data_IF_872857353098
#
_entry.id   IF_872857353098
#
_cell.length_a   1.000
_cell.length_b   1.000
_cell.length_c   1.000
_cell.angle_alpha   90.00
_cell.angle_beta   90.00
_cell.angle_gamma   90.00
#
_symmetry.space_group_name_H-M   'P 1'
#
loop_
_entity.id
_entity.type
_entity.pdbx_description
1 polymer ?
#
# COMPACT_ATOMS: atom_id res chain seq x y z
N UNK A 1 -2.27 -2.94 26.96
CA UNK A 1 -0.55 -2.56 26.89
C UNK A 1 -0.04 -1.65 26.35
N UNK A 2 1.21 -1.39 26.30
CA UNK A 2 2.05 -0.12 26.02
C UNK A 2 2.98 -0.21 24.68
N UNK A 3 2.18 -0.05 23.23
CA UNK A 3 2.96 -0.04 22.14
C UNK A 3 3.28 0.89 21.32
N UNK A 4 4.66 0.85 20.98
CA UNK A 4 5.47 1.80 20.31
C UNK A 4 5.74 1.01 18.69
N UNK A 5 5.54 1.93 17.94
CA UNK A 5 5.97 1.64 16.71
C UNK A 5 7.28 2.84 16.41
N UNK A 6 7.97 2.08 15.76
CA UNK A 6 9.11 2.92 15.02
C UNK A 6 9.53 2.86 13.87
N UNK A 7 9.55 4.11 12.91
CA UNK A 7 9.85 4.03 11.21
C UNK A 7 10.66 5.48 11.32
N UNK A 8 11.54 4.96 10.15
CA UNK A 8 12.35 6.06 9.51
C UNK A 8 11.89 7.36 9.60
N UNK A 9 10.85 8.01 8.67
CA UNK A 9 10.43 8.86 8.48
C UNK A 9 8.47 8.29 8.41
N UNK A 10 7.65 9.62 8.85
CA UNK A 10 6.46 9.58 8.54
C UNK A 10 5.85 10.76 7.32
N UNK A 11 6.29 10.60 6.32
CA UNK A 11 6.04 10.86 5.08
C UNK A 11 5.02 10.47 4.26
N UNK A 12 4.57 10.89 2.78
CA UNK A 12 3.19 10.41 2.02
C UNK A 12 3.74 9.36 1.95
N UNK A 13 3.11 8.11 2.05
CA UNK A 13 3.26 7.07 1.09
C UNK A 13 2.33 5.67 2.24
N UNK A 14 2.59 4.43 1.41
CA UNK A 14 1.12 3.44 1.64
C UNK A 14 1.43 2.98 2.91
N UNK A 15 2.90 2.35 3.50
CA UNK A 15 3.24 1.91 4.42
C UNK A 15 2.95 3.04 6.21
N UNK A 16 3.80 4.38 5.76
CA UNK A 16 3.61 5.57 6.78
C UNK A 16 1.71 5.45 7.15
N UNK A 17 0.75 5.84 5.59
CA UNK A 17 -0.59 6.06 6.29
C UNK A 17 -1.54 4.68 6.82
N UNK A 18 -0.69 3.86 6.31
CA UNK A 18 -1.11 2.47 6.77
C UNK A 18 -0.96 2.24 8.15
N UNK A 19 0.58 2.84 8.57
CA UNK A 19 0.79 2.46 10.79
C UNK A 19 -0.27 3.60 10.91
N UNK A 20 -0.72 5.03 10.10
CA UNK A 20 -1.85 5.86 11.44
C UNK A 20 -2.28 5.57 11.54
N UNK A 21 -2.90 4.48 10.76
CA UNK A 21 -4.77 3.79 10.73
C UNK A 21 -4.44 2.57 11.34
N UNK A 22 -3.23 1.85 11.78
CA UNK A 22 -3.28 0.67 12.77
C UNK A 22 -3.07 1.32 13.92
N UNK A 23 -2.21 2.41 14.05
CA UNK A 23 -1.83 3.61 15.50
C UNK A 23 -3.17 3.56 16.52
N UNK A 24 -4.16 4.75 15.07
CA UNK A 24 -5.24 5.26 15.65
C UNK A 24 -6.54 4.03 15.93
N UNK A 25 -6.70 2.88 15.27
CA UNK A 25 -7.44 1.82 15.99
C UNK A 25 -6.65 1.61 17.26
N UNK A 26 -5.36 0.82 17.28
CA UNK A 26 -5.01 0.67 18.59
C UNK A 26 -5.36 1.63 19.52
N UNK A 27 -4.58 2.70 19.52
CA UNK A 27 -5.11 3.97 20.58
C UNK A 27 -6.59 3.95 21.14
N UNK A 28 -7.59 2.97 20.68
CA UNK A 28 -8.68 3.25 21.17
C UNK A 28 -8.49 2.44 22.62
N UNK A 29 -7.84 1.18 23.05
CA UNK A 29 -7.67 -0.14 24.41
C UNK A 29 -6.32 0.08 24.66
N UNK A 30 -5.18 0.69 23.92
CA UNK A 30 -3.88 0.80 24.35
C UNK A 30 -3.49 2.33 24.16
N UNK A 31 -2.25 2.40 25.05
CA UNK A 31 -1.28 3.02 25.22
C UNK A 31 -0.70 3.02 23.85
N UNK A 32 -0.42 4.07 22.84
CA UNK A 32 0.35 4.21 21.69
C UNK A 32 1.00 5.39 21.66
N UNK A 33 2.59 4.66 21.08
CA UNK A 33 3.58 6.06 20.24
C UNK A 33 4.11 5.56 19.48
N UNK A 34 4.78 6.90 18.62
CA UNK A 34 5.52 6.57 17.77
C UNK A 34 6.38 7.07 17.49
N UNK A 35 7.57 6.53 17.44
CA UNK A 35 8.85 7.16 17.13
C UNK A 35 9.22 7.44 15.65
N UNK A 36 9.36 8.21 15.03
CA UNK A 36 10.14 8.59 13.94
C UNK A 36 11.38 9.04 14.19
N UNK A 37 12.36 8.37 13.66
CA UNK A 37 13.70 8.67 13.89
C UNK A 37 14.34 9.18 12.63
N UNK A 38 14.12 9.95 11.12
CA UNK A 38 14.58 11.45 10.51
C UNK A 38 13.74 12.16 11.01
N UNK A 39 14.31 13.24 10.64
CA UNK A 39 13.18 14.91 10.14
C UNK A 39 12.18 15.45 9.54
N UNK A 40 11.93 13.85 8.38
CA UNK A 40 10.89 13.89 7.63
C UNK A 40 9.60 13.42 8.04
N UNK A 41 8.50 14.15 8.51
CA UNK A 41 7.34 14.50 9.33
C UNK A 41 6.40 15.64 8.40
N UNK A 42 5.59 14.70 7.36
CA UNK A 42 4.70 14.82 7.00
C UNK A 42 3.46 15.80 7.70
N UNK A 43 2.93 17.13 7.78
CA UNK A 43 1.94 17.50 8.51
C UNK A 43 0.75 16.61 8.30
N UNK A 44 0.62 16.40 7.18
CA UNK A 44 -0.90 16.12 6.79
C UNK A 44 -1.37 14.49 7.25
N UNK A 45 0.04 14.00 7.44
CA UNK A 45 0.30 12.77 8.29
C UNK A 45 -0.18 12.98 9.62
N UNK A 46 0.59 13.54 10.15
CA UNK A 46 0.35 14.21 11.51
C UNK A 46 -0.94 14.34 12.00
N UNK A 47 -1.38 15.19 10.83
CA UNK A 47 -2.54 15.63 11.98
C UNK A 47 -3.86 14.45 12.00
N UNK A 48 -3.72 13.34 11.09
CA UNK A 48 -4.64 12.31 10.91
C UNK A 48 -4.20 11.12 12.65
N UNK A 49 -2.86 11.60 13.62
CA UNK A 49 -3.55 10.98 14.36
C UNK A 49 -4.32 11.33 15.44
N UNK A 50 -4.30 9.84 16.38
CA UNK A 50 -5.50 10.29 17.07
C UNK A 50 -4.71 10.88 18.35
N UNK A 51 -5.57 11.79 18.99
CA UNK A 51 -5.10 12.89 20.30
C UNK A 51 -4.01 12.11 21.34
N UNK A 52 -4.67 10.80 21.09
CA UNK A 52 -4.09 10.04 22.45
C UNK A 52 -2.41 9.11 22.22
N UNK A 53 -2.16 9.22 20.96
CA UNK A 53 -0.89 9.06 20.20
C UNK A 53 0.09 10.00 20.62
N UNK A 54 1.38 9.30 21.16
CA UNK A 54 1.96 10.52 21.70
C UNK A 54 3.43 10.13 20.58
N UNK A 55 3.58 11.37 19.70
CA UNK A 55 4.66 10.99 18.76
C UNK A 55 6.12 11.76 19.10
N UNK A 56 7.01 10.93 19.41
CA UNK A 56 8.82 11.29 19.85
C UNK A 56 9.41 11.24 18.41
N UNK A 57 9.74 12.61 17.32
CA UNK A 57 10.57 12.79 16.65
C UNK A 57 12.33 12.88 17.13
N UNK A 58 12.72 12.06 16.35
CA UNK A 58 14.47 12.29 16.82
C UNK A 58 14.95 12.91 16.14
N UNK A 59 14.40 13.75 15.04
CA UNK A 59 15.28 14.65 14.03
C UNK A 59 16.36 14.25 13.84
N UNK A 60 16.44 13.37 13.33
CA UNK A 60 18.10 12.47 12.56
C UNK A 60 17.51 13.02 10.70
N UNK A 61 18.99 13.85 10.43
CA UNK A 61 19.21 13.99 9.29
C UNK A 61 19.54 12.77 8.57
N UNK A 62 18.78 12.66 7.20
CA UNK A 62 19.73 11.72 6.29
C UNK A 62 21.14 11.87 6.49
N UNK A 63 21.76 10.36 6.43
CA UNK A 63 23.42 10.71 6.05
C UNK A 63 24.06 11.18 7.35
N UNK A 64 23.46 11.81 8.01
CA UNK A 64 24.13 12.19 9.33
C UNK A 64 25.42 11.25 10.33
N UNK A 65 26.57 11.36 10.81
CA UNK A 65 26.98 10.57 11.73
C UNK A 65 26.80 11.15 13.28
N UNK A 66 25.75 11.71 13.66
CA UNK A 66 25.49 12.39 14.75
C UNK A 66 24.65 11.30 15.57
N UNK A 67 25.30 10.78 16.41
CA UNK A 67 24.82 9.58 17.63
C UNK A 67 23.44 10.47 18.47
N UNK A 68 23.32 11.75 18.62
CA UNK A 68 22.43 11.92 19.58
C UNK A 68 20.69 11.66 19.23
N UNK A 69 20.30 11.63 17.77
CA UNK A 69 18.90 11.28 17.63
C UNK A 69 18.64 9.39 17.91
N UNK A 70 20.05 9.04 17.90
CA UNK A 70 19.97 7.33 18.17
C UNK A 70 19.66 7.67 19.98
N UNK A 71 20.48 8.07 20.38
CA UNK A 71 20.84 8.41 21.77
C UNK A 71 19.00 8.52 22.47
N UNK A 72 18.43 9.58 22.12
CA UNK A 72 17.34 10.17 21.63
C UNK A 72 16.39 9.19 21.66
N UNK A 73 16.15 7.96 20.95
CA UNK A 73 15.74 6.97 20.42
C UNK A 73 15.04 6.47 21.65
N UNK A 74 16.59 6.10 22.14
CA UNK A 74 16.67 4.68 23.30
C UNK A 74 16.64 5.62 24.68
N UNK A 75 16.49 6.78 25.21
CA UNK A 75 16.13 7.46 25.95
C UNK A 75 14.58 7.36 25.91
N UNK A 76 13.85 7.64 24.55
CA UNK A 76 12.69 7.36 24.64
C UNK A 76 12.15 6.18 24.69
N UNK A 77 12.40 5.36 24.29
CA UNK A 77 11.79 3.98 24.83
C UNK A 77 12.15 3.50 26.37
N UNK A 78 13.56 4.17 26.77
CA UNK A 78 13.47 3.95 28.07
C UNK A 78 12.25 4.76 28.97
N UNK A 79 11.91 5.58 28.55
CA UNK A 79 10.74 6.77 29.41
C UNK A 79 9.51 6.12 29.12
N UNK A 80 9.46 5.65 27.68
CA UNK A 80 7.70 4.88 27.30
C UNK A 80 7.85 3.56 28.72
N UNK A 81 8.70 2.35 28.02
CA UNK A 81 9.44 1.34 29.02
C UNK A 81 7.73 0.44 28.44
N UNK A 82 8.34 0.26 26.59
CA UNK A 82 6.90 -0.70 26.29
C UNK A 82 6.86 -1.84 26.46
N UNK A 83 5.22 -2.42 26.69
CA UNK A 83 5.61 -4.11 26.20
C UNK A 83 5.55 -4.52 24.93
N UNK A 84 5.37 -3.33 23.51
CA UNK A 84 5.25 -3.76 22.02
C UNK A 84 6.20 -2.95 21.50
N UNK A 85 7.56 -3.41 21.10
CA UNK A 85 8.33 -2.47 19.70
C UNK A 85 7.91 -3.27 18.42
N UNK A 86 7.17 -2.38 17.93
CA UNK A 86 6.25 -2.98 16.48
C UNK A 86 7.80 -2.23 15.46
N UNK A 87 8.23 -2.67 14.27
CA UNK A 87 9.29 -1.74 13.45
C UNK A 87 8.53 -2.13 12.21
N UNK A 88 8.57 -1.28 11.47
CA UNK A 88 7.98 -0.89 10.05
C UNK A 88 8.97 -1.04 8.53
N UNK A 89 10.47 -0.65 8.99
CA UNK A 89 11.03 -0.38 8.08
C UNK A 89 12.49 -1.22 8.76
N UNK A 90 13.65 -1.66 7.80
CA UNK A 90 14.60 -2.12 7.68
C UNK A 90 15.63 -1.31 8.49
N UNK A 91 16.48 -2.04 8.74
CA UNK A 91 18.10 -1.12 9.56
C UNK A 91 17.79 -0.68 11.14
N UNK A 92 16.13 -0.48 11.71
CA UNK A 92 15.88 0.23 12.95
C UNK A 92 16.04 -0.94 13.82
N UNK A 93 16.08 -2.00 13.66
CA UNK A 93 16.36 -3.13 14.61
C UNK A 93 17.77 -2.65 15.24
N UNK A 94 19.17 -2.47 14.46
CA UNK A 94 20.08 -2.32 14.74
C UNK A 94 20.68 -1.02 15.42
N UNK A 95 19.50 -0.09 16.17
CA UNK A 95 19.80 0.95 16.58
C UNK A 95 18.99 1.10 17.44
N UNK A 96 18.31 0.17 18.28
CA UNK A 96 17.30 -0.27 19.48
C UNK A 96 18.23 -1.08 20.27
N UNK A 97 18.97 -0.13 21.26
CA UNK A 97 19.60 -0.67 22.26
C UNK A 97 18.78 -0.59 23.70
N UNK A 98 17.64 -0.82 23.73
CA UNK A 98 17.24 -0.63 25.21
C UNK A 98 16.12 -1.15 24.86
N UNK A 99 15.53 -2.14 24.95
CA UNK A 99 14.02 -2.82 24.47
C UNK A 99 14.00 -3.62 26.24
N UNK A 100 14.43 -3.80 27.39
CA UNK A 100 13.92 -4.08 28.34
C UNK A 100 12.99 -5.63 28.13
N UNK A 101 11.87 -5.54 28.78
CA UNK A 101 11.26 -6.85 28.41
C UNK A 101 9.90 -6.92 27.19
N UNK A 102 10.61 -5.54 26.36
CA UNK A 102 9.36 -5.42 25.66
C UNK A 102 9.43 -6.83 24.12
N UNK A 103 8.63 -7.32 23.90
CA UNK A 103 8.56 -8.32 22.31
C UNK A 103 8.67 -7.05 21.26
N UNK A 104 9.70 -7.39 20.32
CA UNK A 104 10.09 -6.97 19.25
C UNK A 104 9.82 -7.70 18.21
N UNK A 105 8.43 -6.74 17.01
CA UNK A 105 7.68 -7.74 15.97
C UNK A 105 8.51 -6.82 14.73
N UNK A 106 8.24 -6.86 14.09
CA UNK A 106 8.06 -6.52 12.41
C UNK A 106 7.40 -6.87 11.31
N UNK A 107 6.72 -5.92 11.15
CA UNK A 107 6.00 -6.09 9.15
C UNK A 107 6.97 -5.81 7.92
N UNK A 108 6.66 -6.81 7.36
CA UNK A 108 7.65 -6.69 6.41
C UNK A 108 6.71 -6.79 5.13
N UNK A 109 6.89 -5.01 4.28
CA UNK A 109 6.17 -4.11 3.68
C UNK A 109 6.53 -4.63 1.99
N UNK A 110 7.63 -5.39 1.92
CA UNK A 110 8.08 -5.46 0.48
C UNK A 110 9.01 -6.98 0.84
N UNK A 111 8.86 -7.21 -1.29
CA UNK A 111 9.90 -8.40 -1.28
C UNK A 111 11.66 -8.67 -1.07
N UNK A 112 11.90 -7.09 -1.23
CA UNK A 112 13.38 -7.00 -0.99
C UNK A 112 13.95 -6.88 0.33
N UNK A 113 13.15 -7.52 1.35
CA UNK A 113 13.75 -7.41 2.63
C UNK A 113 14.93 -7.94 3.13
N UNK A 114 15.77 -7.44 4.00
CA UNK A 114 17.26 -8.06 4.54
C UNK A 114 16.95 -9.23 5.56
N UNK A 115 17.55 -10.11 5.19
CA UNK A 115 17.07 -11.27 6.20
C UNK A 115 18.22 -11.44 7.23
N UNK A 116 19.13 -10.83 7.35
CA UNK A 116 20.24 -10.78 8.30
C UNK A 116 19.57 -10.44 9.47
N UNK A 117 18.77 -9.54 9.60
CA UNK A 117 18.10 -8.95 10.85
C UNK A 117 17.12 -9.61 11.26
N UNK A 118 16.53 -10.76 11.01
CA UNK A 118 14.44 -11.13 11.44
C UNK A 118 15.35 -11.69 12.24
N UNK A 119 16.11 -12.68 12.82
CA UNK A 119 16.75 -13.27 13.89
C UNK A 119 16.51 -12.59 14.96
N UNK A 120 16.47 -11.08 15.42
CA UNK A 120 16.36 -10.05 15.99
C UNK A 120 14.89 -9.81 16.55
N UNK A 121 14.14 -9.93 15.91
CA UNK A 121 12.58 -10.22 16.08
C UNK A 121 11.99 -11.49 16.72
N UNK A 122 10.83 -10.88 17.74
CA UNK A 122 10.32 -12.33 18.80
C UNK A 122 9.27 -12.73 17.57
N UNK A 123 8.76 -11.83 16.49
CA UNK A 123 7.82 -12.28 15.58
C UNK A 123 7.63 -11.62 14.27
N UNK A 124 7.69 -11.82 13.13
CA UNK A 124 7.54 -11.37 12.10
C UNK A 124 6.03 -11.37 11.28
N UNK A 125 5.48 -10.44 10.43
CA UNK A 125 4.47 -10.18 10.40
C UNK A 125 5.00 -10.07 8.70
N UNK A 126 4.15 -10.39 7.46
CA UNK A 126 4.20 -10.74 6.26
C UNK A 126 2.61 -9.73 5.71
N UNK A 127 2.80 -8.75 4.94
CA UNK A 127 1.43 -8.06 4.19
C UNK A 127 0.68 -8.84 3.32
N UNK A 128 1.35 -9.99 2.87
CA UNK A 128 0.75 -10.87 1.62
C UNK A 128 1.54 -12.55 2.11
N UNK A 129 0.76 -13.42 1.37
CA UNK A 129 1.30 -14.64 1.33
C UNK A 129 2.85 -14.94 0.51
N UNK A 130 2.72 -13.96 -0.87
CA UNK A 130 3.48 -13.61 -1.94
C UNK A 130 4.98 -13.08 -1.20
N UNK A 131 4.71 -12.15 0.18
CA UNK A 131 5.70 -11.66 1.49
C UNK A 131 6.28 -13.07 1.98
N UNK A 132 5.36 -13.98 2.06
CA UNK A 132 5.51 -14.76 3.67
C UNK A 132 6.09 -15.93 2.89
N UNK A 133 5.60 -16.25 1.81
CA UNK A 133 6.70 -17.22 0.78
C UNK A 133 8.18 -16.80 0.74
N UNK A 134 8.53 -15.57 0.49
CA UNK A 134 9.77 -15.41 0.20
C UNK A 134 10.37 -15.47 1.39
N UNK A 135 9.86 -14.96 2.72
CA UNK A 135 10.38 -15.17 4.18
C UNK A 135 10.40 -16.56 4.15
N UNK A 136 9.93 -17.38 4.15
CA UNK A 136 10.17 -18.76 3.94
C UNK A 136 11.38 -19.60 3.38
N UNK A 137 11.43 -18.88 2.11
CA UNK A 137 12.35 -19.48 1.35
C UNK A 137 13.61 -18.98 1.66
N UNK A 138 13.63 -17.95 2.78
CA UNK A 138 14.63 -17.42 3.25
C UNK A 138 15.12 -17.83 4.89
N UNK A 139 14.18 -18.99 4.86
CA UNK A 139 14.64 -19.76 6.44
C UNK A 139 13.58 -19.14 7.30
N UNK A 140 13.08 -18.07 7.10
CA UNK A 140 12.40 -17.44 8.54
C UNK A 140 10.88 -17.47 8.09
N UNK A 141 9.82 -17.77 9.36
CA UNK A 141 8.74 -18.23 9.49
C UNK A 141 8.18 -16.53 9.97
N UNK A 142 6.99 -16.57 8.91
CA UNK A 142 6.25 -15.01 9.49
C UNK A 142 4.77 -15.24 9.53
N UNK A 143 3.77 -14.34 9.93
CA UNK A 143 2.60 -14.75 9.83
C UNK A 143 2.31 -13.67 8.92
N UNK A 144 0.64 -13.98 7.65
CA UNK A 144 0.19 -13.12 7.27
C UNK A 144 -0.61 -11.99 7.91
N UNK A 145 -0.43 -10.97 7.75
CA UNK A 145 -1.96 -9.93 8.24
C UNK A 145 -1.69 -9.34 7.11
N UNK A 146 -2.66 -9.33 6.37
CA UNK A 146 -3.20 -8.58 5.37
C UNK A 146 -2.84 -7.07 5.89
N UNK A 147 -2.30 -6.36 4.66
CA UNK A 147 -2.80 -4.79 4.76
C UNK A 147 -4.05 -4.55 4.76
N UNK A 148 -4.71 -3.71 5.70
CA UNK A 148 -5.97 -2.96 5.37
C UNK A 148 -6.35 -1.96 5.23
N UNK A 149 -7.97 -1.53 4.48
CA UNK A 149 -8.21 -0.74 4.13
C UNK A 149 -9.80 0.19 4.86
N UNK A 150 -10.11 0.96 4.56
CA UNK A 150 -10.95 1.72 5.38
C UNK A 150 -12.53 1.61 4.58
N UNK A 151 -13.29 0.42 4.62
CA UNK A 151 -14.17 0.49 4.00
C UNK A 151 -15.52 1.36 3.83
N UNK A 152 -15.48 1.95 5.37
CA UNK A 152 -16.39 3.01 5.86
C UNK A 152 -16.23 4.90 5.06
N UNK A 153 -14.80 5.09 4.73
CA UNK A 153 -14.42 6.14 3.51
C UNK A 153 -14.53 5.88 2.04
N UNK A 154 -14.75 5.11 1.89
CA UNK A 154 -14.68 4.81 0.46
C UNK A 154 -16.59 4.89 0.37
N UNK A 155 -16.77 5.93 -0.26
CA UNK A 155 -18.09 6.18 -0.63
C UNK A 155 -18.27 5.74 -2.33
N UNK A 156 -19.59 4.44 -2.37
CA UNK A 156 -20.14 4.71 -3.80
C UNK A 156 -21.64 5.02 -4.21
N UNK A 157 -21.35 5.89 -4.97
CA UNK A 157 -22.77 5.80 -5.46
C UNK A 157 -22.96 4.71 -6.94
N UNK A 158 -24.14 4.57 -6.98
CA UNK A 158 -24.33 3.65 -7.96
C UNK A 158 -23.84 3.96 -9.96
N UNK A 159 -22.70 3.96 -9.74
CA UNK A 159 -22.09 4.36 -11.30
C UNK A 159 -22.45 3.48 -12.48
N UNK A 160 -22.91 4.03 -13.78
CA UNK A 160 -23.20 3.43 -14.87
C UNK A 160 -22.45 3.47 -15.88
N UNK A 161 -21.56 2.34 -16.77
CA UNK A 161 -20.86 2.83 -17.09
C UNK A 161 -21.24 3.65 -18.74
N UNK A 162 -20.17 4.60 -18.72
CA UNK A 162 -20.94 5.12 -20.60
C UNK A 162 -19.90 5.60 -21.28
N UNK A 163 -19.42 6.03 -22.05
CA UNK A 163 -18.75 6.12 -22.97
C UNK A 163 -18.67 7.78 -23.28
N UNK A 164 -16.80 7.66 -23.25
CA UNK A 164 -15.78 6.63 -23.00
C UNK A 164 -15.83 6.24 -22.35
N UNK A 165 -14.92 4.89 -22.25
CA UNK A 165 -14.32 3.91 -21.37
C UNK A 165 -13.56 4.66 -20.21
N UNK A 166 -13.86 4.72 -18.70
CA UNK A 166 -13.27 5.75 -18.37
C UNK A 166 -12.44 5.30 -17.03
N UNK A 167 -10.58 4.94 -17.43
CA UNK A 167 -10.40 4.12 -16.99
C UNK A 167 -9.20 5.12 -16.03
N UNK A 168 -8.86 4.63 -15.06
CA UNK A 168 -7.84 5.15 -13.90
C UNK A 168 -7.02 4.51 -13.29
N UNK A 169 -5.91 4.90 -12.86
CA UNK A 169 -4.55 4.71 -12.32
C UNK A 169 -4.20 5.30 -11.04
N UNK A 170 -3.86 4.98 -9.82
CA UNK A 170 -3.37 5.32 -8.91
C UNK A 170 -2.46 4.79 -8.04
N UNK A 171 -1.38 5.59 -7.84
CA UNK A 171 -0.24 5.32 -7.85
C UNK A 171 1.20 6.41 -7.87
N UNK A 172 2.25 6.23 -7.27
CA UNK A 172 3.85 6.46 -7.39
C UNK A 172 4.12 6.47 -9.23
N UNK A 173 4.14 7.80 -9.68
CA UNK A 173 4.44 7.92 -11.11
C UNK A 173 6.06 7.45 -11.22
N UNK A 174 6.14 5.83 -11.19
CA UNK A 174 7.80 5.45 -10.78
C UNK A 174 7.86 4.01 -11.63
N UNK A 175 9.31 3.58 -12.22
CA UNK A 175 8.85 2.44 -12.81
C UNK A 175 8.40 0.85 -12.34
N UNK A 176 8.24 0.92 -11.06
CA UNK A 176 8.20 -0.36 -10.36
C UNK A 176 6.44 -0.11 -10.58
N UNK A 177 6.07 0.62 -10.89
CA UNK A 177 4.23 0.49 -10.72
C UNK A 177 3.57 0.52 -12.32
N UNK A 178 4.28 0.61 -13.33
CA UNK A 178 4.17 0.42 -14.70
C UNK A 178 3.19 1.11 -15.57
N UNK A 179 3.17 2.38 -14.86
CA UNK A 179 2.28 3.41 -15.86
C UNK A 179 2.43 3.40 -17.78
N UNK A 180 3.97 3.09 -18.15
CA UNK A 180 4.30 3.15 -18.88
C UNK A 180 3.63 1.76 -19.58
N UNK A 181 3.64 0.51 -19.31
CA UNK A 181 2.86 -0.12 -19.96
C UNK A 181 1.49 -0.38 -20.44
N UNK A 182 0.97 0.49 -19.02
CA UNK A 182 -0.97 1.16 -19.62
C UNK A 182 -0.53 2.18 -21.03
N UNK A 183 0.55 3.15 -20.93
CA UNK A 183 0.15 4.00 -21.81
C UNK A 183 0.72 3.57 -23.28
N UNK A 184 1.71 2.41 -23.68
CA UNK A 184 1.94 1.37 -24.57
C UNK A 184 0.46 0.67 -25.15
N UNK A 185 -0.17 0.16 -24.08
CA UNK A 185 -1.68 -0.63 -24.17
C UNK A 185 -2.24 0.61 -25.12
N UNK A 186 -2.54 2.03 -24.24
CA UNK A 186 -3.55 3.09 -24.77
C UNK A 186 -3.15 3.07 -25.75
N UNK A 187 -2.02 3.31 -26.48
CA UNK A 187 -1.94 3.34 -28.40
C UNK A 187 -2.37 2.19 -28.72
N UNK A 188 -2.22 1.33 -28.37
CA UNK A 188 -2.92 -0.16 -29.19
C UNK A 188 -4.53 -0.26 -29.21
N UNK A 189 -5.60 0.46 -27.92
CA UNK A 189 -6.70 0.63 -27.89
C UNK A 189 -6.64 1.65 -29.05
N UNK A 190 -6.08 3.06 -28.92
CA UNK A 190 -6.75 3.88 -30.25
C UNK A 190 -6.43 3.44 -31.83
N UNK A 191 -5.48 2.73 -31.58
CA UNK A 191 -5.25 1.73 -33.12
C UNK A 191 -6.45 1.29 -33.64
N UNK A 192 -7.22 0.21 -32.60
CA UNK A 192 -8.41 -0.48 -32.55
C UNK A 192 -9.87 0.62 -32.81
N UNK A 193 -9.72 1.61 -32.66
CA UNK A 193 -10.68 2.64 -32.31
C UNK A 193 -11.58 2.52 -30.90
N UNK A 194 -10.85 1.91 -29.85
CA UNK A 194 -11.89 2.31 -28.51
C UNK A 194 -11.52 3.47 -28.20
N UNK A 195 -13.37 3.80 -27.68
CA UNK A 195 -13.23 4.95 -27.31
C UNK A 195 -13.35 5.07 -25.53
N UNK A 196 -12.08 6.14 -25.49
CA UNK A 196 -11.30 5.96 -23.72
C UNK A 196 -10.66 7.11 -23.18
N UNK A 197 -10.67 7.26 -21.96
CA UNK A 197 -10.10 8.24 -21.03
C UNK A 197 -9.38 7.31 -19.78
N UNK A 198 -8.15 7.88 -20.19
CA UNK A 198 -7.11 7.35 -18.73
C UNK A 198 -6.64 8.65 -17.89
N UNK A 199 -6.75 8.46 -16.45
CA UNK A 199 -6.60 9.62 -15.36
C UNK A 199 -5.58 8.86 -14.98
N UNK A 200 -4.38 9.14 -14.95
CA UNK A 200 -2.98 9.20 -13.59
C UNK A 200 -3.66 10.20 -12.23
N UNK A 201 -3.66 9.02 -11.37
CA UNK A 201 -3.44 9.94 -9.80
C UNK A 201 -2.30 9.74 -9.10
N UNK A 202 -1.44 10.76 -8.83
CA UNK A 202 0.21 10.54 -8.47
C UNK A 202 0.96 11.22 -8.88
N UNK A 203 2.22 11.30 -8.26
CA UNK A 203 3.09 12.18 -8.98
C UNK A 203 4.44 11.08 -8.21
N UNK A 204 5.22 11.38 -9.23
CA UNK A 204 6.71 10.50 -9.19
C UNK A 204 7.54 11.25 -10.31
N UNK A 205 8.86 10.68 -10.37
CA UNK A 205 10.53 11.18 -10.96
C UNK A 205 10.21 10.87 -12.27
N UNK A 206 9.12 9.41 -12.87
CA UNK A 206 8.94 9.39 -14.49
C UNK A 206 7.64 10.12 -14.88
N UNK A 207 7.48 11.42 -13.96
CA UNK A 207 6.42 12.14 -14.78
C UNK A 207 6.11 12.67 -16.12
N UNK A 208 7.64 13.37 -15.89
CA UNK A 208 7.98 14.11 -17.19
C UNK A 208 8.09 12.98 -18.60
N UNK A 209 8.75 11.52 -18.34
CA UNK A 209 9.11 10.79 -19.53
C UNK A 209 7.65 9.56 -19.30
N UNK A 210 6.67 9.91 -18.79
CA UNK A 210 5.37 9.69 -19.09
C UNK A 210 4.38 10.59 -20.22
N UNK A 211 4.65 11.87 -19.96
CA UNK A 211 3.86 12.84 -20.45
C UNK A 211 4.66 12.82 -21.71
N UNK A 212 6.17 13.03 -22.11
CA UNK A 212 6.68 12.75 -22.99
C UNK A 212 6.20 11.76 -24.21
N UNK A 213 6.09 10.44 -23.25
CA UNK A 213 6.09 8.99 -24.55
C UNK A 213 4.27 9.49 -24.94
N UNK A 214 3.20 9.47 -24.26
CA UNK A 214 2.22 10.26 -24.15
C UNK A 214 1.92 11.07 -25.42
N UNK A 215 2.71 12.27 -25.82
CA UNK A 215 3.17 13.15 -26.95
C UNK A 215 3.44 12.44 -28.05
N UNK A 216 4.04 11.39 -28.01
CA UNK A 216 4.75 10.82 -28.70
C UNK A 216 3.48 9.69 -29.45
N UNK A 217 2.78 8.86 -28.99
CA UNK A 217 1.69 8.13 -29.50
C UNK A 217 0.49 9.13 -29.33
N UNK A 218 0.54 10.27 -29.69
CA UNK A 218 -0.44 11.54 -29.77
C UNK A 218 -1.56 10.77 -29.03
N UNK A 219 -1.63 10.67 -27.56
CA UNK A 219 -2.28 10.38 -26.60
C UNK A 219 -2.74 11.50 -25.88
N UNK A 220 -2.76 12.83 -26.03
CA UNK A 220 -2.97 14.04 -24.58
C UNK A 220 -4.43 13.94 -25.14
N UNK A 221 -5.43 13.79 -25.55
CA UNK A 221 -6.78 13.83 -25.30
C UNK A 221 -6.91 12.97 -24.99
N UNK A 222 -6.63 11.49 -24.86
CA UNK A 222 -7.04 10.78 -24.05
C UNK A 222 -6.51 10.22 -22.66
N UNK A 223 -5.51 11.01 -22.44
CA UNK A 223 -4.44 10.86 -21.05
C UNK A 223 -4.47 12.11 -20.26
N UNK A 224 -4.94 12.26 -19.16
CA UNK A 224 -4.42 13.04 -17.80
C UNK A 224 -3.75 13.05 -16.96
N UNK A 225 -2.71 13.78 -16.43
CA UNK A 225 -1.87 13.84 -15.31
C UNK A 225 -2.86 14.46 -14.40
N UNK A 226 -3.23 13.88 -13.13
CA UNK A 226 -4.00 14.63 -12.10
C UNK A 226 -3.01 15.03 -11.07
N UNK A 227 -1.80 14.44 -10.95
CA UNK A 227 -0.89 14.84 -10.00
C UNK A 227 -1.41 14.50 -8.93
N UNK A 228 -0.53 14.26 -7.74
CA UNK A 228 -0.74 13.69 -6.24
C UNK A 228 -2.29 14.48 -5.71
N UNK A 229 -2.84 13.44 -5.36
CA UNK A 229 -4.43 13.99 -4.78
C UNK A 229 -4.53 13.15 -3.53
N UNK A 230 -5.17 13.79 -2.07
CA UNK A 230 -5.51 13.09 -1.45
C UNK A 230 -6.27 11.63 -1.33
N UNK A 231 -6.10 10.92 -0.13
CA UNK A 231 -6.45 9.58 0.07
C UNK A 231 -8.21 9.66 0.24
N UNK A 232 -8.60 10.77 0.71
CA UNK A 232 -9.85 11.56 0.40
C UNK A 232 -10.35 11.41 -0.84
N UNK A 233 -9.93 12.68 -1.74
CA UNK A 233 -10.17 12.63 -2.64
C UNK A 233 -10.25 11.20 -3.90
N UNK A 234 -9.40 10.17 -3.93
CA UNK A 234 -9.16 8.84 -4.28
C UNK A 234 -10.39 8.50 -3.71
N UNK A 235 -10.95 8.23 -2.58
CA UNK A 235 -11.98 7.29 -2.32
C UNK A 235 -13.32 7.85 -2.78
N UNK A 236 -13.46 8.96 -2.80
CA UNK A 236 -14.76 9.89 -2.93
C UNK A 236 -15.04 10.10 -4.40
N UNK A 237 -13.68 9.45 -5.45
CA UNK A 237 -13.99 9.32 -6.91
C UNK A 237 -13.54 8.02 -7.86
N UNK A 238 -12.85 7.36 -7.46
CA UNK A 238 -12.92 6.18 -7.77
C UNK A 238 -14.15 5.44 -8.20
N UNK A 239 -15.49 5.65 -7.48
CA UNK A 239 -16.68 4.58 -7.86
C UNK A 239 -16.90 5.82 -9.17
N UNK A 240 -16.61 6.75 -9.89
CA UNK A 240 -16.77 7.25 -11.43
C UNK A 240 -16.11 6.92 -12.37
N UNK A 241 -15.03 5.84 -11.93
CA UNK A 241 -14.60 5.06 -13.36
C UNK A 241 -15.04 4.24 -13.68
N UNK A 242 -14.93 3.43 -14.74
CA UNK A 242 -15.63 2.51 -15.18
C UNK A 242 -14.88 0.96 -15.45
N UNK A 243 -13.29 1.26 -14.83
CA UNK A 243 -12.32 0.11 -14.96
C UNK A 243 -10.86 0.67 -14.35
N UNK A 244 -10.40 0.41 -13.14
CA UNK A 244 -9.35 0.28 -12.35
C UNK A 244 -8.03 -0.82 -13.51
N UNK A 245 -6.81 0.14 -13.43
CA UNK A 245 -5.87 -0.87 -14.42
C UNK A 245 -4.68 -0.13 -13.18
N UNK A 246 -4.25 -1.48 -12.76
CA UNK A 246 -3.06 -1.15 -11.89
C UNK A 246 -1.72 -2.50 -12.79
N UNK A 247 -0.73 -1.67 -13.67
CA UNK A 247 -0.32 -2.56 -14.41
C UNK A 247 1.46 -2.68 -13.71
N UNK A 248 1.86 -3.10 -12.23
CA UNK A 248 3.17 -2.77 -11.46
C UNK A 248 4.05 -3.90 -12.36
N UNK A 249 5.25 -3.61 -12.24
CA UNK A 249 6.17 -4.58 -12.29
C UNK A 249 6.81 -5.18 -11.61
N UNK A 250 6.45 -4.37 -9.85
CA UNK A 250 7.17 -4.97 -8.98
C UNK A 250 5.81 -4.68 -8.09
N UNK A 251 5.55 -5.12 -7.00
CA UNK A 251 4.12 -5.13 -5.92
C UNK A 251 3.95 -6.05 -4.99
N UNK A 252 4.08 -5.85 -3.54
CA UNK A 252 4.04 -6.80 -3.03
C UNK A 252 2.88 -6.78 -2.52
N UNK A 253 1.85 -6.52 -2.70
CA UNK A 253 0.57 -6.61 -2.09
C UNK A 253 -0.16 -5.72 -3.37
N UNK A 254 -0.43 -4.58 -3.33
CA UNK A 254 -1.09 -3.72 -4.04
C UNK A 254 -2.91 -3.07 -3.68
N UNK A 255 -2.44 -1.90 -2.31
CA UNK A 255 -3.43 -1.63 -1.53
C UNK A 255 -4.45 -0.93 -2.21
N UNK A 256 -4.27 -0.44 -3.61
CA UNK A 256 -5.13 0.65 -4.53
C UNK A 256 -5.92 -0.33 -5.02
N UNK A 257 -5.44 -1.17 -5.57
CA UNK A 257 -6.15 -2.68 -6.02
C UNK A 257 -7.69 -2.80 -5.16
N UNK A 258 -7.08 -3.13 -3.77
CA UNK A 258 -8.10 -3.75 -2.79
C UNK A 258 -9.18 -2.28 -2.75
N UNK A 259 -8.12 -0.84 -2.57
CA UNK A 259 -9.36 0.53 -2.57
C UNK A 259 -10.49 0.45 -3.88
N UNK A 260 -9.90 0.29 -5.27
CA UNK A 260 -10.65 0.22 -6.35
C UNK A 260 -11.58 -0.74 -6.36
N UNK A 261 -11.55 -2.04 -5.76
CA UNK A 261 -12.35 -3.05 -5.99
C UNK A 261 -13.14 -2.96 -4.29
N UNK A 262 -13.24 -2.12 -3.59
CA UNK A 262 -13.73 -1.71 -2.17
C UNK A 262 -14.83 -0.29 -2.54
N UNK A 263 -14.36 -0.09 -4.03
CA UNK A 263 -15.22 1.16 -4.54
C UNK A 263 -15.90 0.74 -5.94
N UNK A 264 -16.09 -0.94 -6.10
CA UNK A 264 -16.74 -1.44 -6.54
C UNK A 264 -16.35 -1.01 -8.17
N UNK A 265 -15.56 -0.81 -8.40
CA UNK A 265 -14.86 -0.88 -9.77
C UNK A 265 -13.80 -2.12 -10.38
N UNK A 266 -14.12 -2.66 -11.29
CA UNK A 266 -13.83 -3.54 -12.21
C UNK A 266 -11.88 -3.32 -11.77
N UNK A 267 -10.97 -4.74 -11.78
CA UNK A 267 -9.67 -3.91 -12.04
C UNK A 267 -9.25 -5.30 -13.01
N UNK A 268 -8.35 -3.98 -13.64
CA UNK A 268 -7.23 -5.12 -14.34
C UNK A 268 -5.76 -5.12 -13.63
N UNK A 269 -5.25 -6.08 -13.57
CA UNK A 269 -3.68 -5.73 -12.80
C UNK A 269 -2.88 -6.98 -13.69
N UNK A 270 -1.47 -6.74 -13.07
CA UNK A 270 -0.21 -7.79 -13.47
C UNK A 270 -0.39 -8.95 -12.70
N UNK A 271 0.08 -10.27 -13.62
CA UNK A 271 -0.04 -11.79 -12.66
C UNK A 271 1.12 -11.39 -12.09
N UNK A 272 1.32 -11.10 -11.14
CA UNK A 272 2.26 -10.74 -9.72
C UNK A 272 1.57 -11.75 -8.86
N UNK A 273 2.67 -12.59 -8.03
CA UNK A 273 2.16 -13.11 -6.73
C UNK A 273 1.43 -12.18 -5.92
N UNK A 274 1.36 -11.00 -5.36
CA UNK A 274 0.77 -9.70 -4.67
C UNK A 274 -0.46 -9.24 -5.62
N UNK A 275 -0.25 -8.84 -6.12
CA UNK A 275 -2.26 -8.28 -6.95
C UNK A 275 -2.56 -9.64 -6.97
N UNK A 276 -2.24 -10.98 -7.84
CA UNK A 276 -3.19 -12.06 -7.86
C UNK A 276 -3.76 -12.43 -6.45
N UNK A 277 -2.78 -12.29 -5.40
CA UNK A 277 -3.85 -12.97 -4.19
C UNK A 277 -4.46 -11.56 -3.80
N UNK A 278 -4.47 -9.98 -3.97
CA UNK A 278 -5.92 -9.20 -3.81
C UNK A 278 -7.31 -9.22 -4.95
N UNK A 279 -7.12 -10.01 -5.76
CA UNK A 279 -8.12 -10.63 -7.19
C UNK A 279 -8.58 -11.90 -7.03
N UNK A 280 -8.00 -12.64 -5.70
CA UNK A 280 -8.45 -13.97 -5.84
C UNK A 280 -8.12 -15.00 -6.91
N UNK A 281 -6.70 -15.10 -7.25
CA UNK A 281 -6.42 -15.71 -8.84
C UNK A 281 -7.05 -15.45 -9.82
N UNK A 282 -7.90 -14.50 -9.97
CA UNK A 282 -8.47 -13.58 -11.19
C UNK A 282 -10.16 -14.10 -11.20
N UNK A 283 -10.50 -14.96 -9.97
CA UNK A 283 -11.81 -14.14 -9.69
C UNK A 283 -12.41 -12.93 -9.62
N UNK A 284 -11.52 -12.00 -8.95
CA UNK A 284 -12.38 -11.01 -8.85
C UNK A 284 -11.73 -9.47 -9.51
N UNK A 285 -11.14 -10.07 -10.31
CA UNK A 285 -10.03 -9.17 -11.88
C UNK A 285 -9.93 -9.71 -12.22
N UNK A 286 -8.75 -9.02 -13.56
CA UNK A 286 -8.81 -9.62 -14.74
C UNK A 286 -7.12 -9.62 -14.69
N UNK A 287 -6.69 -10.42 -14.57
CA UNK A 287 -4.94 -10.37 -14.84
C UNK A 287 -4.49 -10.56 -15.98
N UNK A 288 -3.37 -9.53 -16.18
CA UNK A 288 -2.71 -9.85 -17.89
C UNK A 288 -0.78 -9.97 -17.29
N UNK A 289 -0.69 -10.23 -18.73
CA UNK A 289 0.99 -11.12 -18.36
C UNK A 289 1.83 -9.82 -18.01
N UNK A 290 2.62 -9.36 -16.90
CA UNK A 290 3.27 -8.82 -16.79
C UNK A 290 4.31 -8.27 -17.69
N UNK A 291 3.81 -6.72 -17.79
CA UNK A 291 5.18 -5.77 -18.34
C UNK A 291 4.66 -5.80 -20.19
N UNK A 292 3.68 -6.95 -20.16
CA UNK A 292 2.78 -7.02 -21.65
C UNK A 292 2.05 -6.10 -22.21
N UNK A 293 2.41 -5.05 -22.75
CA UNK A 293 1.18 -4.06 -23.03
C UNK A 293 0.08 -4.45 -24.19
N UNK A 294 0.33 -5.40 -24.99
CA UNK A 294 -0.57 -6.05 -26.07
C UNK A 294 -1.88 -6.59 -25.33
N UNK A 295 -1.14 -7.61 -24.10
CA UNK A 295 -2.03 -8.40 -23.16
C UNK A 295 -2.93 -7.45 -22.48
N UNK A 296 -2.48 -6.37 -21.81
CA UNK A 296 -3.18 -5.75 -21.38
C UNK A 296 -4.35 -4.76 -21.74
N UNK A 297 -4.07 -5.09 -23.63
CA UNK A 297 -4.88 -3.70 -24.41
C UNK A 297 -5.69 -5.03 -24.65
N UNK A 298 -5.35 -6.33 -24.78
CA UNK A 298 -6.42 -7.46 -24.99
C UNK A 298 -7.33 -7.50 -24.21
N UNK A 299 -7.06 -7.57 -22.88
CA UNK A 299 -8.38 -7.89 -21.37
C UNK A 299 -8.72 -6.32 -21.47
N UNK A 300 -8.42 -5.32 -21.63
CA UNK A 300 -9.35 -3.70 -21.80
C UNK A 300 -9.98 -3.76 -22.77
N UNK A 301 -9.73 -4.68 -24.12
CA UNK A 301 -10.96 -4.78 -25.22
C UNK A 301 -11.91 -5.32 -24.88
N UNK A 302 -11.48 -6.40 -24.80
CA UNK A 302 -12.38 -7.89 -24.32
C UNK A 302 -13.72 -6.86 -22.99
N UNK A 303 -13.02 -6.99 -21.85
CA UNK A 303 -13.91 -6.21 -21.23
C UNK A 303 -14.12 -4.66 -21.77
N UNK A 304 -13.68 -3.73 -22.34
CA UNK A 304 -14.92 -3.06 -23.17
C UNK A 304 -15.99 -3.07 -23.90
N UNK A 305 -15.80 -4.57 -24.84
CA UNK A 305 -17.10 -5.44 -25.94
C UNK A 305 -17.99 -6.03 -24.47
N UNK A 306 -17.60 -6.13 -23.34
CA UNK A 306 -18.61 -6.83 -22.56
C UNK A 306 -18.49 -8.36 -22.93
N UNK A 307 -17.19 -8.96 -23.41
CA UNK A 307 -16.47 -10.33 -23.47
C UNK A 307 -16.15 -11.20 -22.30
N UNK A 308 -16.16 -10.31 -21.09
CA UNK A 308 -15.44 -10.68 -19.76
C UNK A 308 -16.24 -9.34 -19.23
N UNK A 309 -16.87 -10.08 -18.02
CA UNK A 309 -17.48 -9.18 -16.78
C UNK A 309 -16.79 -9.96 -15.56
N UNK A 310 -16.68 -8.54 -14.85
CA UNK A 310 -16.15 -9.15 -13.00
C UNK A 310 -17.50 -8.84 -12.29
N UNK A 311 -17.81 -9.57 -11.36
CA UNK A 311 -18.94 -9.49 -10.52
C UNK A 311 -18.74 -8.59 -9.46
N UNK A 312 -18.50 -7.32 -9.45
CA UNK A 312 -18.46 -6.30 -8.16
C UNK A 312 -18.58 -6.55 -6.79
N UNK A 313 -19.84 -7.01 -6.58
CA UNK A 313 -20.53 -7.45 -5.79
C UNK A 313 -19.52 -8.50 -4.58
N UNK A 314 -19.71 -9.07 -5.52
CA UNK A 314 -18.83 -10.63 -5.04
C UNK A 314 -17.08 -10.00 -4.70
N UNK A 315 -17.00 -9.91 -5.40
CA UNK A 315 -15.63 -8.87 -5.00
C UNK A 315 -15.21 -8.07 -4.08
N UNK A 316 -16.31 -6.91 -3.99
CA UNK A 316 -16.93 -6.24 -2.47
C UNK A 316 -16.66 -7.18 -1.54
N UNK A 317 -16.83 -8.12 -1.19
CA UNK A 317 -17.00 -9.51 -0.73
C UNK A 317 -16.13 -9.77 0.02
N UNK A 318 -15.32 -10.28 -0.57
CA UNK A 318 -14.27 -10.98 -0.60
C UNK A 318 -13.15 -9.96 -0.13
N UNK A 319 -12.94 -9.04 -0.53
CA UNK A 319 -12.18 -7.93 0.05
C UNK A 319 -12.48 -7.37 1.27
N UNK A 320 -13.48 -7.10 1.36
CA UNK A 320 -14.52 -6.69 3.30
C UNK A 320 -14.13 -7.70 3.91
N UNK A 321 -13.75 -9.22 3.87
CA UNK A 321 -13.76 -9.96 4.34
C UNK A 321 -12.43 -9.97 4.93
N UNK A 322 -11.75 -9.91 3.97
CA UNK A 322 -10.18 -10.22 3.93
C UNK A 322 -8.95 -9.04 4.10
N UNK A 323 -9.71 -7.62 3.67
CA UNK A 323 -8.76 -6.78 3.93
C UNK A 323 -9.22 -5.92 4.29
N UNK A 324 -10.13 -5.87 5.68
CA UNK A 324 -10.58 -4.15 6.21
C UNK A 324 -9.55 -4.48 7.49
N UNK A 325 -9.43 -3.10 7.42
CA UNK A 325 -8.24 -2.21 8.55
C UNK A 325 -8.42 -2.77 9.92
N UNK A 326 -9.70 -2.70 10.58
CA UNK A 326 -9.84 -3.07 11.63
C UNK A 326 -9.46 -4.73 12.25
N UNK A 327 -10.40 -5.04 11.24
CA UNK A 327 -9.92 -6.62 11.44
C UNK A 327 -8.41 -6.87 11.65
N UNK A 328 -7.21 -6.29 10.22
CA UNK A 328 -6.28 -6.53 10.17
C UNK A 328 -5.34 -5.91 11.95
N UNK A 329 -5.84 -4.70 12.40
CA UNK A 329 -5.18 -4.55 13.29
C UNK A 329 -5.46 -5.40 14.32
N UNK A 330 -6.61 -5.34 14.48
CA UNK A 330 -7.21 -6.90 15.57
C UNK A 330 -6.24 -8.18 15.63
N UNK A 331 -5.94 -8.43 14.42
CA UNK A 331 -4.91 -9.49 14.37
C UNK A 331 -3.60 -9.51 14.75
N UNK A 332 -3.33 -8.12 14.52
CA UNK A 332 -1.41 -7.70 15.27
C UNK A 332 -1.98 -7.70 16.50
N UNK A 333 -3.53 -6.65 17.37
CA UNK A 333 -3.19 -6.97 18.98
C UNK A 333 -3.13 -8.53 19.57
N UNK A 334 -3.99 -9.23 18.93
CA UNK A 334 -4.20 -10.73 19.05
C UNK A 334 -2.77 -11.55 19.20
N UNK A 335 -1.77 -11.20 18.06
CA UNK A 335 -0.50 -11.69 18.53
C UNK A 335 0.60 -11.10 19.48
N UNK A 336 0.22 -9.83 19.64
CA UNK A 336 0.82 -9.57 20.85
C UNK A 336 0.18 -9.54 22.14
N UNK A 337 -0.30 -10.07 22.24
CA UNK A 337 -1.30 -10.70 23.84
C UNK A 337 -0.34 -11.97 23.64
N UNK A 338 -0.69 -12.72 22.63
CA UNK A 338 -0.41 -14.07 22.35
C UNK A 338 1.45 -14.18 22.83
N UNK A 339 2.27 -12.82 22.36
CA UNK A 339 4.05 -13.39 22.37
C UNK A 339 3.73 -12.57 24.08
N UNK A 340 3.22 -11.63 24.79
CA UNK A 340 3.32 -11.26 26.16
C UNK A 340 2.96 -12.14 27.26
N UNK A 341 2.56 -13.14 26.71
CA UNK A 341 1.92 -14.73 27.62
C UNK A 341 3.21 -15.32 27.95
N UNK A 342 4.08 -15.47 27.55
CA UNK A 342 5.23 -16.32 26.89
C UNK A 342 6.47 -15.67 27.77
#
# INVERSE_FOLDING_TARGET
MNIVHIVWGLGIGGVESMLVDIANYQAQSHTVSIIVINDNISPSLADKLDSRIKLYPCKRKVGTKNPLPIIRLNLDLLRINPDVIHIHMEGIVRLVRIKRKATVVRTIHNITSIPNEYPKFDKLFAISKAVQKRTQNQGFESEVIYNGIHFNQIKCDAHTRGTPLRIVNVGRLENDKGQKVLIEAAKVLKEHGVDFSIDFIGSGKNEAELKELTKEYRLEDNINFLGFQSRTYVYENLCHYDLYVQPPIFEGFGLTIAEAIAAKVPVITSDLEGPIEVIDGGHYGIPFQCGNASDLAEKIMLFYNKDITIDTEAAWNFVHENFDINAATQKYLDAYESLALR
#
